data_IF_929018582130
#
_entry.id   IF_929018582130
#
_cell.length_a   1.000
_cell.length_b   1.000
_cell.length_c   1.000
_cell.angle_alpha   90.00
_cell.angle_beta   90.00
_cell.angle_gamma   90.00
#
_symmetry.space_group_name_H-M   'P 1'
#
loop_
_entity.id
_entity.type
_entity.pdbx_description
1 polymer ?
#
# COMPACT_ATOMS: atom_id res chain seq x y z
N UNK A 1 11.07 -29.35 4.77
CA UNK A 1 11.81 -28.21 5.52
C UNK A 1 10.97 -26.97 5.49
N UNK A 2 10.58 -26.55 6.77
CA UNK A 2 9.63 -25.76 7.35
C UNK A 2 10.65 -23.80 7.75
N UNK A 3 10.04 -23.29 6.18
CA UNK A 3 10.57 -22.18 6.16
C UNK A 3 9.97 -21.47 8.11
N UNK A 4 10.67 -20.97 8.67
CA UNK A 4 10.99 -20.06 9.90
C UNK A 4 10.07 -18.42 9.31
N UNK A 5 9.07 -18.41 9.31
CA UNK A 5 8.49 -16.53 9.06
C UNK A 5 8.99 -15.92 10.35
N UNK A 6 10.06 -15.11 9.89
CA UNK A 6 10.18 -14.15 10.38
C UNK A 6 9.05 -13.64 11.86
N UNK A 7 8.95 -14.11 12.98
CA UNK A 7 7.97 -13.72 13.92
C UNK A 7 8.03 -12.35 14.14
N UNK A 8 8.05 -11.19 13.59
CA UNK A 8 7.80 -9.83 13.56
C UNK A 8 6.35 -9.80 14.62
N UNK A 9 6.84 -9.37 15.60
CA UNK A 9 5.00 -9.30 16.79
C UNK A 9 4.26 -8.56 15.67
N UNK A 10 3.09 -9.78 15.47
CA UNK A 10 2.12 -8.71 15.12
C UNK A 10 0.84 -8.20 15.80
N UNK A 11 0.90 -7.11 15.61
CA UNK A 11 -0.29 -6.29 16.72
C UNK A 11 -1.88 -7.49 16.59
N UNK A 12 -2.26 -7.50 17.79
CA UNK A 12 -3.20 -8.16 18.03
C UNK A 12 -4.75 -7.45 17.02
N UNK A 13 -5.82 -8.47 16.39
CA UNK A 13 -6.48 -7.92 15.90
C UNK A 13 -8.05 -6.60 16.45
N UNK A 14 -7.54 -7.23 17.73
CA UNK A 14 -8.52 -5.95 19.20
C UNK A 14 -7.49 -4.44 19.30
N UNK A 15 -6.28 -4.91 18.93
CA UNK A 15 -5.59 -3.27 19.26
C UNK A 15 -5.40 -2.81 18.13
N UNK A 16 -5.70 -3.22 16.74
CA UNK A 16 -5.08 -2.51 15.40
C UNK A 16 -6.97 -2.20 15.26
N UNK A 17 -8.26 -2.39 15.63
CA UNK A 17 -9.18 -2.38 15.49
C UNK A 17 -9.59 -0.75 16.54
N UNK A 18 -8.85 -0.92 17.68
CA UNK A 18 -9.33 0.30 18.47
C UNK A 18 -8.02 1.38 18.06
N UNK A 19 -7.07 1.21 17.68
CA UNK A 19 -6.23 2.19 16.65
C UNK A 19 -6.92 2.82 15.83
N UNK A 20 -7.44 1.80 14.94
CA UNK A 20 -8.37 2.36 13.36
C UNK A 20 -9.60 3.52 14.28
N UNK A 21 -9.94 3.17 15.11
CA UNK A 21 -11.49 3.70 15.68
C UNK A 21 -11.01 4.93 16.41
N UNK A 22 -9.83 4.72 16.54
CA UNK A 22 -9.01 6.49 17.44
C UNK A 22 -8.52 7.10 16.46
N UNK A 23 -7.99 6.79 15.39
CA UNK A 23 -7.60 7.87 14.53
C UNK A 23 -8.93 8.36 13.21
N UNK A 24 -10.19 7.86 13.73
CA UNK A 24 -11.05 8.01 13.02
C UNK A 24 -11.27 7.37 11.73
N UNK A 25 -10.73 6.12 11.80
CA UNK A 25 -10.47 5.81 9.78
C UNK A 25 -11.64 5.08 9.23
N UNK A 26 -12.82 5.22 10.31
CA UNK A 26 -13.98 4.84 9.36
C UNK A 26 -14.66 5.77 8.57
N UNK A 27 -14.01 7.30 9.59
CA UNK A 27 -14.86 8.85 8.72
C UNK A 27 -13.67 9.30 7.55
N UNK A 28 -12.45 8.31 7.30
CA UNK A 28 -11.48 8.97 6.78
C UNK A 28 -11.57 8.14 5.36
N UNK A 29 -11.69 8.98 4.30
CA UNK A 29 -11.78 8.26 2.75
C UNK A 29 -9.93 7.70 2.54
N UNK A 30 -9.17 8.47 3.12
CA UNK A 30 -7.81 8.12 2.55
C UNK A 30 -6.87 8.38 4.35
N UNK A 31 -5.82 7.35 4.17
CA UNK A 31 -4.72 7.13 5.69
C UNK A 31 -3.77 6.64 5.12
N UNK A 32 -2.73 7.45 5.08
CA UNK A 32 -1.29 7.67 4.88
C UNK A 32 -0.69 6.75 6.19
N UNK A 33 0.48 5.89 5.98
CA UNK A 33 1.09 5.15 6.52
C UNK A 33 2.65 5.89 6.69
N UNK A 34 2.93 6.55 7.41
CA UNK A 34 4.19 6.91 7.43
C UNK A 34 5.30 6.58 8.72
N UNK A 35 6.59 6.19 8.36
CA UNK A 35 7.34 5.73 9.45
C UNK A 35 8.44 6.81 9.09
N UNK A 36 9.14 6.96 11.00
CA UNK A 36 9.55 8.08 10.84
C UNK A 36 11.39 7.35 10.62
N UNK A 37 11.69 6.12 10.42
CA UNK A 37 12.82 5.26 10.08
C UNK A 37 12.77 4.33 9.25
N UNK A 38 13.45 3.86 8.21
CA UNK A 38 13.35 2.50 7.74
C UNK A 38 12.92 1.24 8.76
N UNK A 39 12.37 0.32 8.31
CA UNK A 39 12.33 -1.26 9.19
C UNK A 39 11.47 -0.31 10.58
N UNK A 40 10.52 0.51 10.20
CA UNK A 40 9.49 1.30 11.45
C UNK A 40 7.94 0.65 11.38
N UNK A 41 7.95 -0.31 10.89
CA UNK A 41 7.09 -1.68 10.50
C UNK A 41 5.69 -1.05 10.09
N UNK A 42 5.79 0.17 8.77
CA UNK A 42 4.88 0.32 8.14
C UNK A 42 4.07 -0.72 7.48
N UNK A 43 4.74 -1.63 6.63
CA UNK A 43 4.38 -2.77 6.18
C UNK A 43 3.39 -3.71 6.73
N UNK A 44 4.11 -3.87 7.93
CA UNK A 44 3.30 -4.25 9.40
C UNK A 44 1.74 -3.64 9.67
N UNK A 45 1.91 -2.80 9.50
CA UNK A 45 0.42 -1.74 10.38
C UNK A 45 -0.26 -2.07 9.09
N UNK A 46 0.12 -1.73 8.00
CA UNK A 46 -0.74 -1.87 6.31
C UNK A 46 -1.54 -3.09 6.20
N UNK A 47 -0.84 -4.09 6.21
CA UNK A 47 -1.07 -5.35 6.61
C UNK A 47 -2.27 -5.93 7.30
N UNK A 48 -2.04 -5.15 8.65
CA UNK A 48 -2.80 -5.69 10.15
C UNK A 48 -4.01 -4.83 9.85
N UNK A 49 -3.98 -3.99 8.87
CA UNK A 49 -5.20 -2.72 8.50
C UNK A 49 -6.15 -3.40 7.39
N UNK A 50 -5.58 -4.26 6.42
CA UNK A 50 -6.17 -4.78 5.59
C UNK A 50 -6.68 -6.04 5.86
N UNK A 51 -6.36 -6.56 6.76
CA UNK A 51 -6.68 -7.47 7.56
C UNK A 51 -7.55 -8.06 8.83
N UNK A 52 -8.11 -6.76 9.22
CA UNK A 52 -8.43 -6.67 10.52
C UNK A 52 -9.46 -5.52 10.49
N UNK A 53 -9.46 -4.27 9.41
CA UNK A 53 -10.38 -3.57 9.30
C UNK A 53 -11.36 -3.39 8.71
N UNK A 54 -12.60 -3.15 8.71
CA UNK A 54 -13.86 -3.67 7.71
C UNK A 54 -13.89 -2.43 6.35
N UNK A 55 -14.29 -2.66 5.47
CA UNK A 55 -14.48 -2.03 4.60
C UNK A 55 -13.59 -2.83 3.25
N UNK A 56 -13.88 -1.76 1.71
CA UNK A 56 -13.13 -2.22 0.72
C UNK A 56 -12.17 -1.43 0.58
N UNK A 57 -11.02 -1.81 0.94
CA UNK A 57 -9.64 -0.94 1.13
C UNK A 57 -9.22 -0.57 -0.08
N UNK A 58 -8.78 0.79 -0.87
CA UNK A 58 -7.38 0.62 -2.19
C UNK A 58 -6.44 0.83 -1.20
N UNK A 59 -5.38 0.53 -2.07
CA UNK A 59 -3.72 0.24 -1.90
C UNK A 59 -2.77 1.07 -2.88
N UNK A 60 -1.99 2.25 -2.23
CA UNK A 60 -1.15 2.87 -3.23
C UNK A 60 0.09 3.28 -2.55
N UNK A 61 0.90 3.74 -2.85
CA UNK A 61 1.97 4.57 -2.83
C UNK A 61 2.53 5.77 -2.98
N UNK A 62 3.42 6.93 -2.67
CA UNK A 62 3.66 7.88 -3.08
C UNK A 62 5.28 7.30 -3.80
N UNK A 63 5.49 7.39 -4.97
CA UNK A 63 6.55 7.56 -5.64
C UNK A 63 6.86 5.73 -5.51
N UNK A 64 8.69 5.95 -6.29
CA UNK A 64 9.46 4.86 -6.25
C UNK A 64 9.99 4.25 -4.64
N UNK A 65 9.43 3.29 -4.22
CA UNK A 65 10.09 2.36 -3.15
C UNK A 65 10.77 1.61 -3.71
N UNK A 66 10.82 1.64 -4.84
CA UNK A 66 11.82 0.68 -5.71
C UNK A 66 13.41 1.07 -5.93
N UNK A 67 14.04 1.14 -4.27
CA UNK A 67 14.98 1.06 -3.61
C UNK A 67 15.30 -0.91 -3.75
N UNK A 68 15.85 -0.87 -5.01
CA UNK A 68 16.24 -2.05 -4.68
C UNK A 68 17.42 -2.29 -3.92
N UNK A 69 17.30 -2.98 -2.69
CA UNK A 69 18.69 -3.03 -2.14
C UNK A 69 19.03 -2.50 -0.66
N UNK A 70 17.97 -3.12 0.42
CA UNK A 70 19.58 -3.27 1.38
C UNK A 70 19.93 -4.66 0.59
N UNK A 71 21.29 -4.11 -0.27
CA UNK A 71 22.37 -4.76 -0.66
C UNK A 71 23.06 -5.47 1.20
N UNK A 72 22.78 -4.40 1.98
CA UNK A 72 23.04 -4.29 3.23
C UNK A 72 23.26 -5.60 3.61
N UNK A 73 21.68 -5.88 3.87
CA UNK A 73 21.37 -6.87 5.62
C UNK A 73 20.70 -7.98 4.73
N UNK A 74 20.82 -8.76 3.71
CA UNK A 74 20.15 -9.77 3.02
C UNK A 74 18.67 -10.03 3.14
N UNK A 75 17.97 -9.34 4.26
CA UNK A 75 16.38 -9.62 4.45
C UNK A 75 15.60 -9.58 3.66
N UNK A 76 14.89 -10.51 3.39
CA UNK A 76 13.51 -10.19 2.70
C UNK A 76 12.82 -8.75 3.22
N UNK A 77 12.41 -7.99 1.83
CA UNK A 77 11.98 -6.99 2.33
C UNK A 77 10.19 -7.72 2.86
N UNK A 78 9.67 -6.95 4.05
CA UNK A 78 8.47 -7.26 4.20
C UNK A 78 7.40 -6.56 3.10
N UNK A 79 6.44 -7.71 2.35
CA UNK A 79 5.71 -7.51 1.37
C UNK A 79 4.17 -7.24 1.85
N UNK A 80 3.18 -6.26 1.23
CA UNK A 80 1.98 -5.70 1.79
C UNK A 80 1.50 -7.37 0.86
N UNK A 81 0.38 -8.10 1.24
CA UNK A 81 -0.35 -9.26 1.03
C UNK A 81 -1.87 -8.64 1.20
N UNK A 82 -2.43 -8.31 0.30
CA UNK A 82 -3.57 -7.19 -0.08
C UNK A 82 -4.89 -8.75 -0.37
N UNK A 83 -5.75 -8.89 0.79
CA UNK A 83 -6.70 -9.49 0.45
C UNK A 83 -7.73 -9.71 -1.16
N UNK A 84 -7.99 -11.11 -1.17
CA UNK A 84 -8.90 -10.76 -2.51
C UNK A 84 -9.71 -9.70 -2.43
N UNK A 85 -9.68 -8.74 -3.52
CA UNK A 85 -10.91 -8.04 -3.81
C UNK A 85 -10.30 -6.58 -3.51
N UNK A 86 -9.41 -6.42 -3.04
CA UNK A 86 -8.21 -5.00 -2.39
C UNK A 86 -8.45 -4.40 -3.82
N UNK A 87 -8.59 -3.23 -3.96
CA UNK A 87 -7.95 -2.09 -5.28
C UNK A 87 -6.15 -2.05 -4.95
N UNK A 88 -6.00 -2.04 -5.73
CA UNK A 88 -4.01 -1.81 -6.10
C UNK A 88 -4.37 -1.13 -6.95
N UNK A 89 -3.17 0.07 -6.78
CA UNK A 89 -2.88 1.15 -7.75
C UNK A 89 -1.34 0.79 -7.47
N UNK A 90 -0.68 0.04 -8.62
CA UNK A 90 0.74 0.16 -9.04
C UNK A 90 1.12 0.57 -9.86
N UNK A 91 2.86 0.75 -10.19
CA UNK A 91 3.22 0.24 -11.58
C UNK A 91 3.27 -0.73 -12.60
N UNK A 92 3.64 -0.22 -14.04
CA UNK A 92 3.54 -2.29 -14.81
C UNK A 92 4.94 -2.43 -14.65
N UNK A 93 5.91 -1.56 -14.17
CA UNK A 93 7.25 -2.32 -13.83
C UNK A 93 7.21 -2.98 -12.38
N UNK A 94 5.91 -2.23 -11.34
CA UNK A 94 6.54 -3.25 -9.91
C UNK A 94 5.70 -4.32 -10.46
N UNK A 95 4.06 -4.07 -11.20
CA UNK A 95 3.50 -5.74 -11.46
C UNK A 95 4.70 -6.77 -12.12
N UNK A 96 5.03 -6.20 -13.47
CA UNK A 96 5.89 -7.26 -14.12
C UNK A 96 7.01 -8.06 -13.16
N UNK A 97 7.64 -7.20 -12.38
CA UNK A 97 8.64 -7.48 -10.98
C UNK A 97 8.10 -8.55 -10.07
N UNK A 98 6.68 -8.24 -9.83
CA UNK A 98 6.13 -9.19 -8.50
C UNK A 98 5.28 -10.46 -9.66
N UNK A 99 5.08 -11.69 -8.71
CA UNK A 99 4.61 -12.77 -9.35
C UNK A 99 2.68 -12.56 -8.99
N UNK A 100 2.12 -10.88 -8.96
CA UNK A 100 0.93 -10.80 -8.27
C UNK A 100 0.76 -10.84 -9.56
N UNK A 101 -1.07 -11.31 -9.86
CA UNK A 101 -1.55 -11.00 -10.74
C UNK A 101 -3.03 -9.99 -10.15
N UNK A 102 -2.79 -8.64 -11.03
CA UNK A 102 -4.21 -8.14 -10.94
C UNK A 102 -5.13 -7.94 -11.91
N UNK A 103 -6.35 -8.06 -11.67
CA UNK A 103 -7.03 -7.96 -12.67
C UNK A 103 -7.10 -6.24 -13.09
N UNK A 104 -6.62 -6.00 -13.85
CA UNK A 104 -6.03 -4.49 -14.55
C UNK A 104 -7.79 -4.36 -14.59
N UNK A 105 -8.18 -2.67 -14.11
CA UNK A 105 -9.77 -1.95 -14.20
C UNK A 105 -9.04 -1.06 -15.24
N UNK A 106 -8.55 -0.17 -14.97
CA UNK A 106 -7.99 1.17 -15.50
C UNK A 106 -6.23 1.40 -15.51
N UNK A 107 -5.73 2.26 -16.63
CA UNK A 107 -4.64 2.75 -16.48
C UNK A 107 -4.92 3.93 -16.58
N UNK A 108 -3.99 4.31 -15.27
CA UNK A 108 -3.77 6.33 -15.08
C UNK A 108 -3.14 6.77 -16.17
N UNK A 109 -3.77 8.03 -17.12
CA UNK A 109 -3.23 8.68 -17.53
C UNK A 109 -1.21 9.16 -17.58
N UNK A 110 -0.56 9.20 -16.45
CA UNK A 110 0.82 9.72 -16.30
C UNK A 110 1.55 8.75 -15.85
N UNK A 111 3.04 8.92 -16.17
CA UNK A 111 4.09 8.06 -16.11
C UNK A 111 4.93 7.97 -15.08
N UNK A 112 5.46 6.63 -14.67
CA UNK A 112 6.45 6.96 -13.83
C UNK A 112 7.92 6.51 -14.31
N UNK A 113 8.76 6.28 -13.69
CA UNK A 113 10.65 5.87 -13.98
C UNK A 113 9.78 4.40 -14.39
N UNK A 114 9.08 3.44 -13.70
CA UNK A 114 8.39 2.30 -13.63
C UNK A 114 7.07 2.27 -14.70
N UNK A 115 7.28 2.84 -15.49
CA UNK A 115 5.97 3.01 -16.14
C UNK A 115 4.94 3.60 -16.36
N UNK A 116 3.65 2.88 -16.66
CA UNK A 116 2.13 3.84 -15.91
C UNK A 116 1.93 3.13 -15.08
N UNK A 117 1.06 4.08 -13.82
CA UNK A 117 0.38 3.61 -12.64
C UNK A 117 -1.03 2.69 -13.97
N UNK A 118 -1.30 1.04 -12.65
CA UNK A 118 -2.47 0.65 -13.33
C UNK A 118 -2.85 0.50 -11.52
N UNK A 119 -4.46 0.23 -12.00
CA UNK A 119 -5.30 0.12 -10.91
C UNK A 119 -5.69 -1.27 -10.94
N UNK A 120 -5.84 -1.94 -10.52
CA UNK A 120 -6.50 -3.24 -10.46
C UNK A 120 -6.60 -4.39 -9.25
N UNK A 121 -7.66 -5.39 -9.14
CA UNK A 121 -8.18 -6.01 -8.21
C UNK A 121 -7.28 -6.70 -7.94
N UNK A 122 -6.98 -7.12 -6.76
CA UNK A 122 -6.27 -8.11 -5.91
C UNK A 122 -7.14 -10.04 -6.13
N UNK A 123 -6.12 -10.88 -6.87
CA UNK A 123 -6.77 -12.16 -6.42
C UNK A 123 -6.46 -12.45 -4.97
N UNK A 124 -5.80 -11.94 -4.20
CA UNK A 124 -5.48 -12.43 -2.67
C UNK A 124 -4.39 -13.53 -1.96
N UNK A 125 -3.58 -13.77 -2.78
CA UNK A 125 -3.16 -14.52 -2.00
C UNK A 125 -1.63 -14.55 -2.28
N UNK A 126 -0.81 -13.48 -2.89
CA UNK A 126 0.05 -12.94 -3.29
C UNK A 126 0.47 -11.72 -2.58
N UNK A 127 2.25 -11.76 -2.39
CA UNK A 127 2.34 -10.50 -2.13
C UNK A 127 2.78 -9.36 -3.39
N UNK A 128 2.36 -7.86 -3.28
CA UNK A 128 2.50 -7.03 -4.05
C UNK A 128 3.64 -6.17 -3.73
N UNK A 129 4.56 -5.90 -5.02
CA UNK A 129 5.26 -4.74 -4.50
C UNK A 129 4.65 -2.93 -5.30
N UNK A 130 4.18 -2.44 -4.10
CA UNK A 130 3.27 -1.30 -4.38
C UNK A 130 4.08 -0.06 -4.83
N UNK A 131 4.03 0.53 -5.80
CA UNK A 131 4.53 1.61 -6.36
C UNK A 131 3.79 2.74 -6.81
N UNK A 132 3.61 4.16 -6.31
CA UNK A 132 2.88 4.84 -7.12
C UNK A 132 3.39 5.88 -8.16
N UNK A 133 1.99 6.95 -7.81
CA UNK A 133 2.43 8.33 -8.93
C UNK A 133 3.96 8.98 -7.89
N UNK A 134 4.24 9.96 -8.73
CA UNK A 134 5.73 10.24 -8.41
C UNK A 134 5.13 11.45 -7.64
N UNK A 135 4.36 12.48 -7.78
CA UNK A 135 3.74 13.69 -7.41
C UNK A 135 2.53 13.47 -6.59
N UNK A 136 2.41 14.74 -5.69
CA UNK A 136 1.20 14.65 -4.44
C UNK A 136 -0.06 14.76 -5.31
N UNK A 137 -0.39 15.85 -6.40
CA UNK A 137 -1.49 15.72 -7.70
C UNK A 137 -1.91 14.32 -8.30
N UNK A 138 -0.75 13.87 -8.41
CA UNK A 138 -1.32 12.42 -9.17
C UNK A 138 -1.70 11.42 -8.36
N UNK A 139 -0.74 11.33 -7.41
CA UNK A 139 -1.44 10.42 -5.94
C UNK A 139 -2.97 10.98 -5.75
N UNK A 140 -3.43 12.35 -5.35
CA UNK A 140 -4.95 12.34 -5.42
C UNK A 140 -5.21 11.82 -6.22
N UNK A 141 -5.38 12.50 -7.75
CA UNK A 141 -6.11 11.37 -8.67
C UNK A 141 -5.79 9.89 -8.55
N UNK A 142 -4.84 9.03 -7.94
CA UNK A 142 -5.33 8.03 -7.65
C UNK A 142 -5.59 7.37 -6.44
N UNK A 143 -5.98 8.42 -5.69
CA UNK A 143 -7.08 8.11 -4.45
C UNK A 143 -8.17 8.11 -5.19
N UNK A 144 -8.59 9.44 -5.64
CA UNK A 144 -10.15 9.33 -6.27
C UNK A 144 -10.67 8.38 -6.98
N UNK A 145 -9.29 8.16 -8.25
CA UNK A 145 -10.14 6.88 -9.02
C UNK A 145 -10.00 5.54 -8.27
N UNK A 146 -9.39 5.39 -7.47
CA UNK A 146 -9.66 4.32 -5.97
C UNK A 146 -10.73 4.27 -5.48
N UNK A 147 -10.87 5.44 -5.13
CA UNK A 147 -12.67 5.04 -4.64
C UNK A 147 -13.80 5.52 -5.51
N UNK A 148 -13.95 5.93 -6.36
CA UNK A 148 -14.67 5.62 -7.32
C UNK A 148 -14.69 4.45 -8.14
N UNK A 149 -13.78 3.50 -8.28
CA UNK A 149 -14.12 2.48 -8.49
C UNK A 149 -14.37 1.34 -7.26
N UNK A 150 -15.18 2.02 -6.30
CA UNK A 150 -15.37 1.20 -5.23
C UNK A 150 -14.84 0.88 -4.07
N UNK A 151 -13.37 1.21 -3.79
CA UNK A 151 -12.96 1.45 -2.63
C UNK A 151 -13.70 2.78 -1.34
N UNK A 152 -13.95 2.10 -0.06
CA UNK A 152 -14.59 2.61 0.83
C UNK A 152 -13.71 3.40 0.85
N UNK A 153 -11.95 3.36 1.45
CA UNK A 153 -11.16 3.92 1.91
C UNK A 153 -9.91 3.50 0.72
N UNK A 154 -8.61 4.23 1.37
CA UNK A 154 -7.47 3.84 0.69
C UNK A 154 -6.47 4.41 1.60
N UNK A 155 -5.45 3.19 1.79
CA UNK A 155 -4.03 3.08 2.42
C UNK A 155 -3.26 3.66 1.32
N UNK A 156 -2.77 4.66 2.15
CA UNK A 156 -1.02 5.11 1.27
C UNK A 156 -0.27 4.86 2.25
N UNK A 157 0.68 4.03 0.96
CA UNK A 157 1.90 3.23 1.94
C UNK A 157 3.17 4.49 1.88
N UNK A 158 3.38 5.18 2.69
CA UNK A 158 4.62 6.36 2.51
C UNK A 158 5.70 6.11 2.97
N UNK A 159 6.62 6.87 1.87
CA UNK A 159 8.03 6.69 2.42
C UNK A 159 8.72 7.70 3.47
N UNK A 160 10.02 7.31 4.38
CA UNK A 160 10.53 7.98 5.00
C UNK A 160 10.57 9.40 4.67
N UNK A 161 10.62 9.98 3.64
CA UNK A 161 11.50 10.98 3.05
C UNK A 161 10.40 12.00 2.54
N UNK A 162 8.93 11.20 2.32
CA UNK A 162 7.66 12.18 2.06
C UNK A 162 6.68 12.57 2.76
N UNK A 163 6.82 13.43 3.59
CA UNK A 163 5.77 13.96 5.03
C UNK A 163 4.47 14.32 3.70
N UNK A 164 4.74 14.87 2.66
CA UNK A 164 3.99 15.11 1.77
C UNK A 164 2.33 14.37 1.15
N UNK A 165 2.73 13.08 1.46
CA UNK A 165 1.85 11.69 1.77
C UNK A 165 0.85 12.28 2.92
N UNK A 166 1.13 12.77 4.04
CA UNK A 166 0.10 12.70 5.07
C UNK A 166 0.12 14.19 5.18
N UNK A 167 -0.37 14.87 3.56
CA UNK A 167 -0.79 16.08 3.54
C UNK A 167 -2.25 16.36 3.84
N UNK A 168 -3.13 17.18 4.66
CA UNK A 168 -4.56 16.63 4.47
C UNK A 168 -5.19 17.28 2.78
N UNK A 169 -4.08 17.43 1.84
CA UNK A 169 -5.01 17.29 0.53
C UNK A 169 -4.99 16.11 0.30
N UNK A 170 -4.84 15.42 0.42
CA UNK A 170 -4.32 13.60 0.22
C UNK A 170 -5.25 12.75 1.50
N UNK A 171 -5.00 13.00 2.60
CA UNK A 171 -6.17 12.33 3.85
C UNK A 171 -6.97 13.19 3.47
#
# INVERSE_FOLDING_TARGET
>A
MSSARDAGVRPDAATVAALYDIIGGSDCRSLAVVGLVKNAGKTTVVNALLDNCPGRFGLTSLGLDGERTDHLTGLAKPSITPPAGTLVATTQGSLARSRYTLQTLEELPFRTPLGRVVIGRAAGDSAVEVSGPTTLAELRVTVDRLLALGADQVLVDGAINRIGSASPRVS
#
